data_IF_972011939923
#
_entry.id   IF_972011939923
#
_cell.length_a   1.000
_cell.length_b   1.000
_cell.length_c   1.000
_cell.angle_alpha   90.00
_cell.angle_beta   90.00
_cell.angle_gamma   90.00
#
_symmetry.space_group_name_H-M   'P 1'
#
loop_
_entity.id
_entity.type
_entity.pdbx_description
1 polymer ?
#
# COMPACT_ATOMS: atom_id res chain seq x y z
N UNK A 1 20.63 33.49 3.42
CA UNK A 1 20.60 32.04 3.16
C UNK A 1 19.33 31.73 2.23
N UNK A 2 19.76 31.20 0.95
CA UNK A 2 18.95 30.79 0.06
C UNK A 2 18.19 29.38 0.21
N UNK A 3 17.15 29.56 0.85
CA UNK A 3 16.52 28.18 1.00
C UNK A 3 15.49 27.26 0.21
N UNK A 4 16.14 28.06 -0.90
CA UNK A 4 15.22 27.22 -2.61
C UNK A 4 16.26 25.65 -2.65
N UNK A 5 17.28 25.84 -3.16
CA UNK A 5 18.03 24.37 -3.26
C UNK A 5 17.33 22.98 -2.51
N UNK A 6 17.28 23.52 -0.66
CA UNK A 6 16.89 22.36 -0.04
C UNK A 6 15.71 21.87 -0.03
N UNK A 7 14.49 22.61 -0.69
CA UNK A 7 13.52 22.65 -0.68
C UNK A 7 12.78 21.85 -1.97
N UNK A 8 13.69 21.98 -3.24
CA UNK A 8 13.94 21.26 -4.57
C UNK A 8 14.24 19.95 -4.37
N UNK A 9 15.00 19.61 -3.61
CA UNK A 9 15.94 18.00 -3.30
C UNK A 9 15.28 17.50 -2.53
N UNK A 10 14.60 18.04 -1.26
CA UNK A 10 13.40 17.26 -0.55
C UNK A 10 12.21 16.98 -1.37
N UNK A 11 11.50 17.74 -2.46
CA UNK A 11 10.74 17.12 -3.14
C UNK A 11 10.79 16.04 -4.18
N UNK A 12 12.08 15.79 -4.54
CA UNK A 12 12.78 15.13 -5.67
C UNK A 12 13.10 14.06 -5.15
N UNK A 13 13.58 13.78 -3.79
CA UNK A 13 13.61 12.69 -2.95
C UNK A 13 12.43 11.65 -2.56
N UNK A 14 11.29 12.82 -2.20
CA UNK A 14 9.95 12.31 -1.89
C UNK A 14 9.15 11.92 -3.20
N UNK A 15 9.67 12.24 -4.14
CA UNK A 15 9.05 12.17 -5.15
C UNK A 15 9.33 10.66 -5.98
N UNK A 16 11.07 10.59 -5.74
CA UNK A 16 11.56 8.92 -6.15
C UNK A 16 11.22 7.87 -5.28
N UNK A 17 10.26 8.40 -3.51
CA UNK A 17 10.65 7.33 -2.92
C UNK A 17 8.73 6.76 -3.09
N UNK A 18 7.43 7.85 -3.96
CA UNK A 18 6.71 7.45 -4.35
C UNK A 18 6.82 6.56 -5.24
N UNK A 19 7.84 6.72 -6.42
CA UNK A 19 7.70 6.06 -7.49
C UNK A 19 8.47 4.27 -7.22
N UNK A 20 9.36 4.77 -6.37
CA UNK A 20 9.34 3.16 -5.86
C UNK A 20 8.59 2.28 -5.16
N UNK A 21 8.28 3.25 -3.95
CA UNK A 21 6.52 2.77 -3.36
C UNK A 21 5.86 1.98 -4.44
N UNK A 22 5.41 2.66 -5.20
CA UNK A 22 4.40 1.94 -6.52
C UNK A 22 4.91 1.19 -7.21
N UNK A 23 6.74 1.11 -7.83
CA UNK A 23 7.04 -0.09 -7.92
C UNK A 23 6.92 -1.36 -7.39
N UNK A 24 6.96 -1.27 -6.26
CA UNK A 24 7.01 -2.21 -4.88
C UNK A 24 5.42 -2.75 -5.15
N UNK A 25 4.61 -2.27 -5.29
CA UNK A 25 3.10 -2.26 -5.45
C UNK A 25 2.66 -3.27 -6.98
N UNK A 26 3.59 -2.73 -8.11
CA UNK A 26 3.26 -2.90 -8.94
C UNK A 26 3.95 -4.41 -9.40
N UNK A 27 4.89 -4.12 -8.44
CA UNK A 27 5.67 -5.68 -8.86
C UNK A 27 4.69 -7.03 -7.87
N UNK A 28 4.15 -6.24 -6.57
CA UNK A 28 3.53 -7.52 -5.84
C UNK A 28 2.34 -7.68 -6.83
N UNK A 29 1.46 -7.19 -7.29
CA UNK A 29 0.73 -7.12 -8.49
C UNK A 29 0.90 -8.69 -9.21
N UNK A 30 1.98 -8.22 -10.10
CA UNK A 30 2.79 -8.98 -10.98
C UNK A 30 3.05 -10.19 -10.57
N UNK A 31 3.58 -10.45 -9.27
CA UNK A 31 3.80 -11.79 -9.24
C UNK A 31 2.78 -12.44 -8.31
N UNK A 32 1.62 -11.87 -8.34
CA UNK A 32 0.54 -12.48 -7.29
C UNK A 32 -0.36 -12.81 -9.11
N UNK A 33 -0.34 -12.32 -10.06
CA UNK A 33 -1.04 -12.40 -11.25
C UNK A 33 -0.57 -13.94 -11.77
N UNK A 34 0.62 -13.51 -12.27
CA UNK A 34 1.42 -14.85 -12.98
C UNK A 34 1.51 -16.45 -12.10
N UNK A 35 1.25 -15.51 -10.51
CA UNK A 35 1.16 -16.57 -10.24
C UNK A 35 -0.05 -17.64 -9.55
N UNK A 36 -1.58 -17.13 -10.52
CA UNK A 36 -2.80 -17.34 -10.32
C UNK A 36 -3.38 -16.82 -8.81
N UNK A 37 -2.66 -16.18 -7.77
CA UNK A 37 -3.37 -15.96 -6.96
C UNK A 37 -5.05 -15.60 -6.58
N UNK A 38 -5.50 -15.01 -8.03
CA UNK A 38 -6.60 -14.63 -8.47
C UNK A 38 -8.16 -16.06 -8.33
N UNK A 39 -6.91 -16.92 -8.98
CA UNK A 39 -8.31 -18.58 -9.35
C UNK A 39 -7.33 -19.92 -7.97
N UNK A 40 -6.94 -19.69 -7.55
CA UNK A 40 -5.92 -20.81 -6.37
C UNK A 40 -6.27 -20.47 -5.34
N UNK A 41 -5.83 -21.56 -4.53
CA UNK A 41 -6.21 -21.67 -3.31
C UNK A 41 -5.00 -21.15 -1.96
N UNK A 42 -4.10 -20.22 -2.86
CA UNK A 42 -2.63 -20.28 -2.23
C UNK A 42 -2.80 -19.00 -1.35
N UNK A 43 -3.93 -18.06 -1.63
CA UNK A 43 -3.81 -17.62 -0.63
C UNK A 43 -4.24 -17.88 0.78
N UNK A 44 -5.07 -19.26 0.59
CA UNK A 44 -5.44 -19.93 2.15
C UNK A 44 -4.24 -20.68 2.43
N UNK A 45 -3.21 -21.86 1.58
CA UNK A 45 -2.15 -21.88 1.94
C UNK A 45 -1.28 -21.10 2.37
N UNK A 46 -1.09 -19.71 2.09
CA UNK A 46 -0.07 -18.92 2.84
C UNK A 46 -0.53 -18.34 3.79
N UNK A 47 -1.73 -18.38 4.69
CA UNK A 47 -2.29 -18.15 5.70
C UNK A 47 -1.97 -19.30 6.52
N UNK A 48 -2.53 -20.64 6.04
CA UNK A 48 -2.51 -22.02 7.00
C UNK A 48 -1.59 -22.07 7.51
N UNK A 49 -0.40 -21.76 6.14
CA UNK A 49 1.14 -22.28 6.62
C UNK A 49 1.46 -21.49 8.03
N UNK A 50 0.98 -19.74 7.71
CA UNK A 50 1.57 -19.06 8.62
C UNK A 50 1.13 -19.23 10.39
N UNK A 51 -0.67 -19.84 9.90
CA UNK A 51 -1.07 -20.09 10.95
C UNK A 51 -0.49 -21.44 11.89
N UNK A 52 -0.06 -22.21 11.28
CA UNK A 52 1.15 -22.92 12.06
C UNK A 52 2.68 -22.83 12.56
N UNK A 53 3.13 -21.43 12.24
CA UNK A 53 4.29 -20.56 12.91
C UNK A 53 4.10 -19.76 13.85
N UNK A 54 2.47 -19.69 14.04
CA UNK A 54 2.44 -18.55 15.05
C UNK A 54 1.79 -19.09 16.98
N UNK A 55 2.64 -18.95 17.86
CA UNK A 55 2.27 -19.35 18.70
C UNK A 55 0.44 -19.30 18.84
N UNK A 56 0.08 -20.37 19.40
CA UNK A 56 -1.25 -20.71 19.88
C UNK A 56 -1.74 -19.82 20.93
N UNK A 57 -3.33 -19.11 20.14
CA UNK A 57 -3.70 -18.15 21.01
C UNK A 57 -3.56 -16.79 21.18
N UNK A 58 -2.21 -16.37 20.04
CA UNK A 58 -1.59 -14.87 20.08
C UNK A 58 -2.94 -14.42 19.12
N UNK A 59 -2.58 -12.65 19.33
CA UNK A 59 -2.98 -12.20 18.13
C UNK A 59 -3.44 -12.72 16.87
N UNK A 60 -1.97 -12.69 16.25
CA UNK A 60 -2.24 -13.05 15.32
C UNK A 60 -2.48 -14.18 14.21
N UNK A 61 -2.86 -15.53 15.09
CA UNK A 61 -3.29 -16.51 14.85
C UNK A 61 -4.35 -16.07 15.47
N UNK A 62 -5.55 -15.68 16.26
CA UNK A 62 -7.06 -15.33 16.14
C UNK A 62 -7.21 -15.17 14.93
N UNK A 63 -6.36 -13.43 14.66
CA UNK A 63 -6.79 -12.84 13.20
C UNK A 63 -6.55 -14.01 11.86
N UNK A 64 -5.57 -14.89 11.71
CA UNK A 64 -5.61 -15.65 10.91
C UNK A 64 -7.18 -16.24 10.91
N UNK A 65 -6.88 -17.44 11.77
CA UNK A 65 -8.09 -18.22 12.21
C UNK A 65 -9.55 -17.86 11.89
N UNK A 66 -10.05 -16.63 12.68
CA UNK A 66 -11.07 -16.07 12.86
C UNK A 66 -11.54 -15.11 11.17
N UNK A 67 -10.62 -14.38 11.15
CA UNK A 67 -10.78 -13.37 9.64
C UNK A 67 -10.09 -13.69 8.55
N UNK A 68 -8.68 -14.06 8.77
CA UNK A 68 -7.99 -14.27 7.06
C UNK A 68 -7.75 -15.67 6.65
N UNK A 69 -8.26 -16.47 7.13
CA UNK A 69 -8.83 -17.72 6.24
C UNK A 69 -10.19 -18.23 6.05
N UNK A 70 -10.95 -17.99 6.97
CA UNK A 70 -12.36 -17.80 5.96
C UNK A 70 -12.72 -16.87 5.01
N UNK A 71 -11.96 -15.64 4.68
CA UNK A 71 -11.73 -14.38 3.75
C UNK A 71 -11.07 -15.06 2.80
N UNK A 72 -10.07 -16.24 2.68
CA UNK A 72 -8.73 -16.21 1.62
C UNK A 72 -9.09 -15.69 0.38
N UNK A 73 -10.22 -16.25 -0.24
CA UNK A 73 -10.52 -15.71 -1.56
C UNK A 73 -10.70 -14.58 -1.59
N UNK A 74 -11.99 -13.38 -1.02
CA UNK A 74 -11.90 -12.62 -1.43
C UNK A 74 -10.47 -11.25 -1.17
N UNK A 75 -9.76 -12.01 0.10
CA UNK A 75 -8.79 -11.23 0.35
C UNK A 75 -7.74 -11.26 -0.52
N UNK A 76 -7.10 -12.34 -1.01
CA UNK A 76 -6.53 -12.35 -2.48
C UNK A 76 -7.12 -11.47 -3.39
N UNK A 77 -8.19 -11.42 -4.15
CA UNK A 77 -9.18 -10.15 -4.51
C UNK A 77 -8.67 -9.07 -4.55
N UNK A 78 -8.78 -8.31 -3.04
CA UNK A 78 -8.85 -7.49 -2.79
C UNK A 78 -6.84 -7.05 -2.64
N UNK A 79 -6.29 -7.84 -2.54
CA UNK A 79 -4.72 -7.79 -2.34
C UNK A 79 -4.27 -7.14 -3.55
N UNK A 80 -4.91 -8.03 -4.55
CA UNK A 80 -4.16 -8.52 -5.97
C UNK A 80 -4.65 -7.03 -6.81
N UNK A 81 -6.13 -6.61 -7.07
CA UNK A 81 -6.16 -5.47 -7.47
C UNK A 81 -6.02 -4.58 -6.70
N UNK A 82 -6.05 -4.40 -5.39
CA UNK A 82 -5.78 -3.18 -4.82
C UNK A 82 -4.44 -2.96 -4.74
N UNK A 83 -2.73 -3.41 -5.10
CA UNK A 83 -1.80 -3.26 -5.68
C UNK A 83 -1.72 -2.69 -7.03
N UNK A 84 -2.91 -3.41 -7.91
CA UNK A 84 -2.55 -2.29 -9.22
C UNK A 84 -3.45 -0.97 -9.12
N UNK A 85 -4.27 -0.96 -8.34
CA UNK A 85 -4.50 0.04 -7.91
C UNK A 85 -4.21 1.13 -7.38
N UNK A 86 -2.95 0.63 -6.17
CA UNK A 86 -2.19 2.16 -5.65
C UNK A 86 -1.51 2.16 -6.37
N UNK A 87 -0.48 1.41 -7.10
CA UNK A 87 0.95 1.48 -8.21
C UNK A 87 0.31 1.98 -9.37
N UNK A 88 -0.54 1.73 -10.06
CA UNK A 88 -0.98 2.72 -11.06
C UNK A 88 -1.39 4.14 -10.48
N UNK A 89 -2.07 4.48 -9.45
CA UNK A 89 -2.58 5.53 -8.47
C UNK A 89 -1.18 6.70 -8.38
N UNK A 90 -0.53 5.59 -7.88
CA UNK A 90 1.12 6.66 -7.45
C UNK A 90 1.65 6.88 -8.34
N UNK A 91 1.77 5.75 -9.40
CA UNK A 91 2.88 5.83 -10.64
C UNK A 91 2.16 7.74 -11.44
N UNK A 92 0.84 7.97 -11.65
CA UNK A 92 -0.11 8.97 -12.20
C UNK A 92 0.14 10.13 -11.41
N UNK A 93 -0.03 9.85 -10.08
CA UNK A 93 -0.01 10.77 -9.06
C UNK A 93 -1.70 11.81 -8.86
N UNK A 94 -2.59 10.01 -9.16
CA UNK A 94 -3.83 10.48 -8.74
C UNK A 94 -4.38 9.95 -7.38
N UNK A 95 -5.51 11.04 -6.52
CA UNK A 95 -5.90 10.40 -5.73
C UNK A 95 -4.61 9.63 -4.58
N UNK A 96 -3.47 10.47 -4.71
CA UNK A 96 -2.55 9.89 -3.88
C UNK A 96 -2.42 9.27 -2.50
N UNK A 97 -3.49 10.56 -1.71
CA UNK A 97 -3.40 10.59 -0.51
C UNK A 97 -4.72 9.34 -0.32
N UNK A 98 -5.54 8.61 -0.97
CA UNK A 98 -7.12 7.71 -0.96
C UNK A 98 -5.84 6.42 -1.27
N UNK A 99 -5.04 6.25 -2.24
CA UNK A 99 -4.01 5.07 -2.32
C UNK A 99 -3.12 4.65 -1.45
N UNK A 100 -2.36 6.06 -0.42
CA UNK A 100 -1.85 5.82 0.33
C UNK A 100 -2.14 5.16 1.91
N UNK A 101 -3.56 5.66 1.74
CA UNK A 101 -4.63 5.36 2.88
C UNK A 101 -4.47 3.91 2.97
N UNK A 102 -5.17 3.24 1.74
CA UNK A 102 -5.30 2.05 1.38
C UNK A 102 -4.32 1.27 1.45
N UNK A 103 -2.91 1.32 1.04
CA UNK A 103 -1.36 0.76 0.99
C UNK A 103 -0.86 0.83 2.32
N UNK A 104 -1.33 1.77 3.03
CA UNK A 104 -0.95 1.80 5.13
C UNK A 104 -2.31 0.47 5.16
N UNK A 105 -3.24 0.58 5.14
CA UNK A 105 -4.36 -0.34 5.67
C UNK A 105 -4.29 -1.59 4.54
N UNK A 106 -3.56 -2.19 3.99
CA UNK A 106 -2.96 -2.91 3.65
C UNK A 106 -1.98 -3.49 3.98
N UNK A 107 -0.85 -3.01 4.48
CA UNK A 107 0.25 -2.76 5.80
C UNK A 107 -0.01 -3.43 6.54
N UNK A 108 -0.70 -2.41 7.19
CA UNK A 108 -1.38 -2.69 8.92
C UNK A 108 -1.77 -4.76 8.73
N UNK A 109 -2.89 -4.50 7.78
CA UNK A 109 -3.38 -6.21 7.85
C UNK A 109 -2.17 -7.06 7.47
N UNK A 110 -1.35 -6.93 6.65
CA UNK A 110 -0.09 -7.96 6.82
C UNK A 110 0.82 -8.15 7.70
N UNK A 111 0.39 -7.00 8.91
CA UNK A 111 0.88 -7.06 10.36
C UNK A 111 0.24 -7.86 11.22
N UNK A 112 -1.03 -7.55 10.86
CA UNK A 112 -1.85 -8.02 11.91
C UNK A 112 -1.95 -9.71 11.68
N UNK A 113 -1.68 -10.14 10.85
CA UNK A 113 -1.19 -11.66 10.33
C UNK A 113 -0.13 -12.53 10.53
N UNK A 114 0.67 -11.55 11.52
CA UNK A 114 2.13 -12.37 11.94
C UNK A 114 3.52 -11.93 10.63
N UNK A 115 2.93 -10.99 9.51
CA UNK A 115 3.82 -11.14 8.36
C UNK A 115 4.78 -9.85 8.91
N UNK A 116 5.44 -9.68 9.92
CA UNK A 116 6.11 -8.59 10.34
C UNK A 116 7.40 -8.81 10.15
N UNK A 117 8.17 -7.74 9.87
CA UNK A 117 9.29 -7.91 9.15
C UNK A 117 9.64 -6.43 9.51
N UNK A 118 11.14 -6.13 8.76
CA UNK A 118 12.23 -4.12 9.31
C UNK A 118 11.44 -3.44 8.31
N UNK A 119 10.99 -3.95 7.18
CA UNK A 119 10.84 -3.28 5.86
C UNK A 119 9.08 -1.94 6.18
N UNK A 120 8.44 -3.05 7.10
CA UNK A 120 7.34 -2.82 7.21
C UNK A 120 6.76 -0.99 7.76
N UNK A 121 8.19 -1.01 8.96
CA UNK A 121 7.78 0.52 9.63
C UNK A 121 8.32 1.51 8.56
N UNK A 122 9.16 1.42 8.02
CA UNK A 122 9.54 2.64 6.87
C UNK A 122 8.23 2.59 5.32
N UNK A 123 7.57 1.26 5.19
CA UNK A 123 6.43 1.34 4.44
C UNK A 123 5.35 2.11 5.32
N UNK A 124 4.84 1.75 6.22
CA UNK A 124 3.70 2.34 7.03
C UNK A 124 3.78 3.96 6.89
N UNK A 125 5.53 4.42 7.51
CA UNK A 125 5.93 5.70 7.71
C UNK A 125 5.63 6.36 6.63
N UNK A 126 6.39 5.88 5.48
CA UNK A 126 5.69 6.38 4.04
C UNK A 126 4.91 7.02 3.10
N UNK A 127 4.12 5.61 3.55
CA UNK A 127 2.54 6.00 3.14
C UNK A 127 1.81 7.23 4.21
N UNK A 128 2.14 6.94 5.44
CA UNK A 128 1.74 8.14 6.48
C UNK A 128 2.30 9.50 5.64
N UNK A 129 3.25 9.85 5.39
CA UNK A 129 3.71 10.43 4.76
C UNK A 129 3.69 11.30 2.99
N UNK A 130 2.93 10.45 2.44
CA UNK A 130 2.33 10.46 1.29
C UNK A 130 0.60 11.25 1.55
N UNK A 131 0.09 10.76 2.58
CA UNK A 131 -0.87 11.32 3.00
C UNK A 131 -1.57 12.58 3.32
N UNK A 132 -0.09 13.32 4.68
CA UNK A 132 0.05 14.30 5.05
C UNK A 132 0.81 15.43 3.77
N UNK A 133 1.72 15.14 2.99
CA UNK A 133 1.97 15.77 1.63
C UNK A 133 1.77 15.61 0.74
N UNK A 134 1.49 16.88 -0.03
CA UNK A 134 0.50 17.22 -1.60
C UNK A 134 1.70 16.29 -2.69
N UNK A 135 2.03 15.40 -2.24
CA UNK A 135 3.27 14.55 -3.88
C UNK A 135 1.84 14.72 -5.29
N UNK A 136 1.04 14.14 -4.77
CA UNK A 136 0.33 14.57 -6.12
C UNK A 136 -0.10 15.77 -7.10
N UNK A 137 0.44 16.32 -6.33
CA UNK A 137 0.00 18.31 -6.56
C UNK A 137 1.65 18.19 -7.72
N UNK A 138 3.00 18.25 -6.68
CA UNK A 138 4.08 18.21 -7.33
C UNK A 138 4.46 17.58 -8.19
N UNK A 139 3.80 16.13 -9.04
CA UNK A 139 4.41 15.75 -9.88
C UNK A 139 3.20 14.65 -9.88
N UNK A 140 2.06 15.15 -10.77
CA UNK A 140 0.75 14.07 -11.03
C UNK A 140 -0.72 15.12 -11.38
N UNK A 141 -1.42 13.82 -11.27
CA UNK A 141 -3.27 14.20 -11.66
C UNK A 141 -3.94 14.93 -10.47
N UNK A 142 -3.08 15.00 -9.48
CA UNK A 142 -4.12 15.91 -8.34
C UNK A 142 -4.80 16.88 -8.32
N UNK A 143 -3.10 17.82 -9.08
CA UNK A 143 -3.22 19.08 -8.87
C UNK A 143 -4.54 19.91 -9.83
N UNK A 144 -4.60 18.68 -11.24
CA UNK A 144 -5.53 19.41 -12.32
C UNK A 144 -7.34 19.01 -11.61
N UNK A 145 -6.93 18.06 -10.50
CA UNK A 145 -8.18 17.71 -9.62
C UNK A 145 -8.84 18.17 -8.67
N UNK A 146 -7.89 18.46 -8.05
CA UNK A 146 -7.94 19.72 -6.79
C UNK A 146 -8.56 20.78 -7.59
N UNK A 147 -8.33 21.52 -8.88
CA UNK A 147 -8.50 22.48 -9.25
C UNK A 147 -10.18 22.67 -9.36
N UNK A 148 -10.18 21.19 -10.01
CA UNK A 148 -12.04 20.92 -10.49
C UNK A 148 -12.74 20.56 -9.04
N UNK A 149 -12.28 19.94 -8.33
CA UNK A 149 -12.94 19.34 -7.24
C UNK A 149 -12.23 20.08 -5.72
N UNK A 150 -12.68 21.34 -5.33
CA UNK A 150 -11.26 21.73 -4.28
C UNK A 150 -11.57 21.68 -2.91
N UNK A 151 -13.07 21.17 -3.04
CA UNK A 151 -13.28 20.68 -1.32
C UNK A 151 -13.26 18.93 -1.24
N UNK A 152 -12.41 18.40 -2.43
CA UNK A 152 -11.95 17.10 -2.02
C UNK A 152 -11.08 17.15 -1.36
N UNK A 153 -11.11 16.44 -0.24
CA UNK A 153 -9.44 15.98 0.86
C UNK A 153 -8.89 15.05 0.27
N UNK A 154 -8.99 14.21 -1.15
CA UNK A 154 -7.87 13.22 -1.24
C UNK A 154 -7.81 13.77 -2.61
N UNK A 155 -7.98 15.29 -3.36
CA UNK A 155 -6.60 15.90 -4.43
C UNK A 155 -5.78 16.78 -3.55
N UNK A 156 -5.59 17.10 -2.52
CA UNK A 156 -5.32 18.80 -1.56
C UNK A 156 -3.71 17.87 -1.56
#
# INVERSE_FOLDING_TARGET
MNKRPFKHIGVTLFLVGRYLFAAFFLYGFWLKLTRGWLWSDLMLGFFTQRLGELPAGSFQALYLEQFAIPLAFPIAWIVTVGELIIGLGLVLGFAVRANAAFALFMVLNFAAGGYYNLSLPPFMLFAAMMMLFPSGHWLGLDKRLHQKYPESIWFK
#
